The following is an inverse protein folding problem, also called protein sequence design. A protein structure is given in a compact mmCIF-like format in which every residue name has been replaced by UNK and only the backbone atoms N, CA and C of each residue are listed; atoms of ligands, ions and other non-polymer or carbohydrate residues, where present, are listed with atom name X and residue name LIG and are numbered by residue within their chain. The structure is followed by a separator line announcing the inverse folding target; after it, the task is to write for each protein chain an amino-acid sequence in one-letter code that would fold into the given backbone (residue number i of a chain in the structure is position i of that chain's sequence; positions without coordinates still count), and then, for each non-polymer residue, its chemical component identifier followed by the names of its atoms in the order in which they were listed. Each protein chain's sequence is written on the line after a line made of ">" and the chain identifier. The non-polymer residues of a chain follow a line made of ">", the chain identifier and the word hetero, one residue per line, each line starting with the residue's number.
data_IF_089920556288
#
_entry.id   IF_089920556288
#
_cell.length_a   1.000
_cell.length_b   1.000
_cell.length_c   1.000
_cell.angle_alpha   90.00
_cell.angle_beta   90.00
_cell.angle_gamma   90.00
#
_symmetry.space_group_name_H-M   'P 1'
#
loop_
_entity.id
_entity.type
_entity.pdbx_description
1 polymer ?
#
# COMPACT_ATOMS: atom_id res chain seq x y z
N UNK A 1 -9.05 -22.23 -24.25
CA UNK A 1 -10.06 -20.70 -24.25
C UNK A 1 -9.23 -20.05 -23.30
N UNK A 2 -8.70 -19.23 -23.89
CA UNK A 2 -7.84 -18.21 -22.87
C UNK A 2 -8.57 -17.62 -22.22
N UNK A 3 -8.54 -17.62 -20.85
CA UNK A 3 -8.83 -16.58 -19.92
C UNK A 3 -8.31 -15.32 -20.04
N UNK A 4 -9.02 -14.44 -20.75
CA UNK A 4 -8.95 -13.08 -21.07
C UNK A 4 -8.54 -12.55 -19.22
N UNK A 5 -7.73 -12.38 -18.44
CA UNK A 5 -7.55 -11.36 -17.46
C UNK A 5 -8.22 -10.09 -17.85
N UNK A 6 -9.31 -9.95 -16.85
CA UNK A 6 -10.00 -8.44 -17.16
C UNK A 6 -8.92 -7.54 -16.78
N UNK A 7 -8.18 -7.63 -17.39
CA UNK A 7 -7.18 -5.69 -17.34
C UNK A 7 -8.72 -4.68 -17.52
N UNK A 8 -7.83 -3.95 -16.31
CA UNK A 8 -8.65 -2.30 -15.50
C UNK A 8 -7.96 -1.23 -16.11
N UNK A 9 -8.82 -0.78 -17.24
CA UNK A 9 -8.03 0.49 -17.88
C UNK A 9 -8.43 1.69 -17.20
N UNK A 10 -7.36 2.32 -18.03
CA UNK A 10 -6.44 4.30 -17.17
C UNK A 10 -7.83 4.82 -17.97
N UNK A 11 -8.87 5.45 -17.65
CA UNK A 11 -9.58 6.33 -19.00
C UNK A 11 -9.04 7.87 -18.96
N UNK A 12 -8.46 8.17 -18.01
CA UNK A 12 -7.69 9.70 -17.66
C UNK A 12 -6.84 9.83 -15.96
N UNK A 13 -5.85 10.92 -16.28
CA UNK A 13 -5.09 11.03 -15.82
C UNK A 13 -4.49 12.27 -15.99
N UNK A 14 -4.47 12.85 -14.97
CA UNK A 14 -3.62 14.34 -14.74
C UNK A 14 -3.68 14.55 -13.24
N UNK A 15 -2.12 15.55 -13.44
CA UNK A 15 -0.98 15.85 -12.30
C UNK A 15 -2.24 17.12 -11.37
N UNK A 16 -2.40 17.04 -10.01
CA UNK A 16 -3.32 18.00 -9.38
C UNK A 16 -2.51 18.81 -8.43
N UNK A 17 -1.22 19.27 -8.87
CA UNK A 17 -0.27 19.99 -8.42
C UNK A 17 0.64 20.69 -9.55
N UNK A 18 0.85 21.85 -9.52
CA UNK A 18 2.07 22.05 -10.56
C UNK A 18 3.24 21.98 -10.33
N UNK A 19 4.18 21.44 -9.26
CA UNK A 19 4.97 20.29 -9.79
C UNK A 19 5.24 18.90 -9.92
N UNK A 20 3.71 18.38 -10.43
CA UNK A 20 2.89 17.39 -11.23
C UNK A 20 3.54 15.92 -9.90
N UNK A 21 4.05 16.04 -9.20
CA UNK A 21 4.14 14.72 -7.91
C UNK A 21 2.68 14.59 -7.28
N UNK A 22 1.68 14.64 -7.74
CA UNK A 22 0.52 14.27 -7.06
C UNK A 22 -0.57 14.17 -8.49
N UNK A 23 -1.01 13.17 -8.64
CA UNK A 23 -1.56 12.53 -9.65
C UNK A 23 -3.31 12.20 -9.17
N UNK A 24 -4.24 12.63 -10.26
CA UNK A 24 -5.80 12.11 -10.00
C UNK A 24 -5.37 10.87 -11.27
N UNK A 25 -5.66 9.63 -10.72
CA UNK A 25 -6.47 8.70 -12.13
C UNK A 25 -7.94 8.54 -12.14
N UNK A 26 -8.80 8.11 -12.87
CA UNK A 26 -9.86 7.56 -13.22
C UNK A 26 -9.58 5.99 -14.16
N UNK A 27 -10.27 5.27 -13.46
CA UNK A 27 -9.79 3.64 -14.00
C UNK A 27 -11.62 3.29 -14.58
N UNK A 28 -11.61 2.27 -15.21
CA UNK A 28 -13.03 2.16 -15.75
C UNK A 28 -13.15 0.89 -15.23
N UNK A 29 -13.63 0.83 -13.76
CA UNK A 29 -14.13 -0.03 -12.68
C UNK A 29 -15.44 -0.49 -12.32
N UNK A 30 -16.72 -0.59 -13.15
CA UNK A 30 -18.30 -0.43 -13.03
C UNK A 30 -18.73 -1.13 -12.08
N UNK A 31 -18.03 -2.18 -11.47
CA UNK A 31 -18.39 -2.66 -10.09
C UNK A 31 -17.89 -2.71 -8.92
N UNK A 32 -16.70 -1.70 -8.84
CA UNK A 32 -16.51 -0.61 -8.05
C UNK A 32 -17.40 0.44 -8.04
N UNK A 33 -17.50 0.94 -8.86
CA UNK A 33 -18.13 2.19 -8.95
C UNK A 33 -19.40 2.64 -8.41
N UNK A 34 -20.01 1.49 -8.82
CA UNK A 34 -21.43 0.82 -8.12
C UNK A 34 -21.71 0.61 -6.83
N UNK A 35 -20.71 0.45 -5.94
CA UNK A 35 -20.58 -0.22 -4.43
C UNK A 35 -20.07 0.64 -3.63
N UNK A 36 -19.12 1.58 -3.92
CA UNK A 36 -18.05 2.30 -3.35
C UNK A 36 -18.92 3.06 -2.86
N UNK A 37 -18.41 3.50 -1.23
CA UNK A 37 -18.85 4.54 -0.54
C UNK A 37 -17.54 5.08 0.01
N UNK A 38 -17.73 6.26 0.34
CA UNK A 38 -16.82 7.44 1.19
C UNK A 38 -15.79 6.69 2.32
N UNK A 39 -14.80 6.79 2.21
CA UNK A 39 -13.63 6.40 3.28
C UNK A 39 -13.08 4.94 3.00
N UNK A 40 -13.78 4.36 1.94
CA UNK A 40 -13.18 3.44 1.64
C UNK A 40 -12.18 3.19 0.18
N UNK A 41 -11.23 2.09 -0.10
CA UNK A 41 -10.27 2.19 -0.86
C UNK A 41 -10.19 0.74 -1.64
N UNK A 42 -9.29 0.66 -2.71
CA UNK A 42 -8.82 -0.41 -3.16
C UNK A 42 -7.37 -0.53 -3.38
N UNK A 43 -7.48 -2.32 -3.59
CA UNK A 43 -5.53 -2.89 -4.04
C UNK A 43 -5.59 -2.70 -5.19
N UNK A 44 -4.21 -2.51 -5.57
CA UNK A 44 -3.97 -2.70 -6.91
C UNK A 44 -2.84 -3.57 -7.30
N UNK A 45 -2.34 -4.21 -8.02
CA UNK A 45 -1.61 -4.35 -8.67
C UNK A 45 -1.39 -4.14 -10.03
N UNK A 46 -0.20 -3.67 -10.83
CA UNK A 46 0.02 -2.67 -11.68
C UNK A 46 -0.10 -3.89 -13.01
N UNK A 47 1.47 -5.19 -12.78
CA UNK A 47 1.04 -6.05 -13.82
C UNK A 47 1.71 -7.47 -12.68
N UNK A 48 1.79 -8.51 -13.27
CA UNK A 48 1.95 -10.19 -13.31
C UNK A 48 3.10 -9.98 -11.93
N UNK A 49 3.97 -8.89 -11.98
CA UNK A 49 5.42 -8.99 -10.96
C UNK A 49 4.70 -7.85 -10.07
N UNK A 50 3.80 -7.55 -10.28
CA UNK A 50 3.69 -6.20 -9.45
C UNK A 50 3.26 -6.50 -7.50
N UNK A 51 3.59 -5.43 -7.00
CA UNK A 51 3.42 -5.73 -5.82
C UNK A 51 1.84 -4.77 -5.65
N UNK A 52 1.41 -5.49 -4.30
CA UNK A 52 0.20 -4.88 -4.23
C UNK A 52 -0.18 -3.89 -2.97
N UNK A 53 -0.60 -2.75 -3.49
CA UNK A 53 -0.84 -1.38 -2.68
C UNK A 53 -2.14 -0.86 -2.55
N UNK A 54 -2.47 -0.16 -1.56
CA UNK A 54 -3.88 0.27 -1.27
C UNK A 54 -4.00 1.43 -1.84
N UNK A 55 -4.77 1.95 -2.26
CA UNK A 55 -5.23 3.42 -2.60
C UNK A 55 -6.81 3.84 -2.00
N UNK A 56 -6.57 5.11 -1.57
CA UNK A 56 -8.57 4.99 -1.36
C UNK A 56 -9.02 6.33 -2.49
N UNK A 57 -10.38 5.72 -2.54
CA UNK A 57 -11.26 5.92 -3.30
C UNK A 57 -11.36 7.41 -3.40
N UNK A 58 -11.07 8.52 -4.18
CA UNK A 58 -10.84 9.68 -4.00
C UNK A 58 -12.63 10.38 -4.52
N UNK A 59 -12.88 9.49 -5.97
CA UNK A 59 -14.12 9.46 -6.39
C UNK A 59 -14.53 8.77 -7.23
N UNK A 60 -16.18 8.22 -7.35
CA UNK A 60 -16.49 7.39 -8.36
C UNK A 60 -17.86 7.97 -8.86
N UNK A 61 -18.13 7.36 -10.32
CA UNK A 61 -19.24 7.70 -10.94
C UNK A 61 -20.08 6.13 -11.12
N UNK A 62 -21.10 5.69 -10.84
CA UNK A 62 -21.54 4.95 -10.92
C UNK A 62 -22.34 4.66 -12.30
N UNK A 63 -22.60 5.89 -13.22
CA UNK A 63 -23.57 5.72 -14.58
C UNK A 63 -22.21 5.76 -15.69
N UNK A 64 -21.35 6.18 -16.00
CA UNK A 64 -19.93 5.73 -16.42
C UNK A 64 -19.09 4.87 -16.58
N UNK A 65 -19.42 4.34 -14.56
CA UNK A 65 -18.65 3.26 -14.14
C UNK A 65 -17.28 2.75 -14.16
N UNK A 66 -16.64 4.50 -13.84
CA UNK A 66 -15.23 4.74 -13.43
C UNK A 66 -14.95 4.89 -11.53
N UNK A 67 -13.92 5.06 -11.23
CA UNK A 67 -13.10 5.22 -9.96
C UNK A 67 -12.31 5.90 -10.01
N UNK A 68 -12.20 7.03 -9.60
CA UNK A 68 -10.92 7.82 -8.88
C UNK A 68 -9.74 7.79 -7.42
N UNK A 69 -8.95 7.87 -8.08
CA UNK A 69 -7.57 7.66 -6.95
C UNK A 69 -6.27 9.32 -7.09
N UNK A 70 -6.33 9.42 -6.53
CA UNK A 70 -5.25 10.58 -5.73
C UNK A 70 -4.08 9.81 -4.99
N UNK A 71 -3.08 9.61 -5.67
CA UNK A 71 -1.62 9.60 -5.47
C UNK A 71 -0.63 10.37 -5.43
N UNK A 72 0.45 9.79 -4.71
CA UNK A 72 1.73 10.38 -4.73
C UNK A 72 2.87 9.44 -5.03
N UNK A 73 3.71 9.26 -5.94
CA UNK A 73 5.05 8.32 -6.80
C UNK A 73 5.86 8.36 -5.04
N UNK A 74 5.64 7.72 -4.45
CA UNK A 74 6.51 7.78 -3.26
C UNK A 74 7.36 6.40 -3.32
N UNK A 75 7.08 5.11 -3.86
CA UNK A 75 7.67 4.22 -3.25
C UNK A 75 7.90 3.53 -5.05
N UNK A 76 8.41 2.23 -5.08
CA UNK A 76 8.60 1.81 -6.47
C UNK A 76 6.86 1.40 -7.07
N UNK A 77 6.16 1.06 -6.55
CA UNK A 77 4.82 0.82 -7.70
C UNK A 77 3.94 2.05 -7.92
N UNK A 78 3.96 2.90 -7.28
CA UNK A 78 3.57 3.95 -7.19
C UNK A 78 4.37 5.40 -8.35
N UNK A 79 5.58 4.69 -8.31
CA UNK A 79 6.53 5.52 -9.39
C UNK A 79 6.36 4.93 -10.81
N UNK A 80 5.86 3.81 -10.73
CA UNK A 80 5.71 2.98 -12.36
C UNK A 80 4.37 3.28 -12.53
N UNK A 81 3.29 3.40 -11.34
CA UNK A 81 1.97 3.93 -11.89
C UNK A 81 1.92 5.16 -12.23
N UNK A 82 2.91 6.03 -12.02
CA UNK A 82 2.61 7.96 -12.21
C UNK A 82 3.40 7.69 -13.57
N UNK A 83 3.99 6.38 -14.32
CA UNK A 83 4.39 6.63 -15.63
C UNK A 83 3.63 6.07 -16.56
N UNK A 84 2.25 5.34 -16.18
CA UNK A 84 1.30 4.25 -17.14
C UNK A 84 0.57 5.97 -17.83
N UNK A 85 -0.32 5.82 -18.56
CA UNK A 85 -0.47 7.00 -19.52
C UNK A 85 -2.08 6.51 -19.60
N UNK A 86 -3.69 7.36 -20.25
CA UNK A 86 -4.53 6.98 -20.32
C UNK A 86 -4.51 6.24 -21.65
N UNK A 87 -5.18 4.67 -21.39
CA UNK A 87 -5.37 3.84 -22.16
C UNK A 87 -4.59 2.50 -22.11
N UNK A 88 -3.80 2.55 -21.00
CA UNK A 88 -2.99 1.78 -20.25
C UNK A 88 -3.89 1.09 -19.47
N UNK A 89 -3.60 -0.56 -19.29
CA UNK A 89 -3.58 -1.45 -18.44
C UNK A 89 -3.37 -1.81 -17.04
N UNK A 90 -4.41 -1.95 -16.21
CA UNK A 90 -3.69 -2.38 -14.84
C UNK A 90 -3.72 -4.12 -14.44
N UNK A 91 -3.34 -4.58 -14.47
CA UNK A 91 -3.97 -5.98 -13.88
C UNK A 91 -5.03 -6.43 -13.31
N UNK A 92 -4.74 -5.78 -11.38
CA UNK A 92 -6.24 -5.81 -11.11
C UNK A 92 -6.19 -4.70 -10.05
N UNK A 93 -7.60 -4.93 -9.83
CA UNK A 93 -8.16 -3.99 -8.66
C UNK A 93 -8.76 -4.50 -7.74
N UNK A 94 -8.75 -4.23 -6.84
CA UNK A 94 -9.88 -5.60 -5.39
C UNK A 94 -9.94 -4.56 -4.66
N UNK A 95 -11.79 -4.17 -4.83
CA UNK A 95 -12.30 -2.97 -4.01
C UNK A 95 -13.78 -3.21 -4.48
N UNK A 96 -14.84 -2.31 -3.75
CA UNK A 96 -14.33 -1.37 -2.54
C UNK A 96 -13.91 -2.10 -1.42
N UNK A 97 -13.04 -1.86 -0.67
CA UNK A 97 -12.53 -2.41 0.50
C UNK A 97 -12.95 -1.61 1.85
N UNK A 98 -12.50 -2.00 2.78
CA UNK A 98 -12.65 -1.63 3.94
C UNK A 98 -14.15 -1.37 4.28
N UNK A 99 -14.65 -0.75 5.51
CA UNK A 99 -15.94 -0.11 6.00
C UNK A 99 -16.13 1.63 5.46
N UNK A 100 -17.19 1.96 5.31
CA UNK A 100 -17.01 3.18 4.73
C UNK A 100 -17.04 4.28 5.80
N UNK A 101 -16.83 5.14 6.11
CA UNK A 101 -16.83 6.07 6.95
C UNK A 101 -17.27 6.60 8.03
N UNK A 102 -18.01 6.48 8.99
CA UNK A 102 -18.67 6.83 9.86
C UNK A 102 -19.14 8.49 10.13
N UNK A 103 -20.48 8.15 9.83
CA UNK A 103 -20.82 9.60 9.49
C UNK A 103 -22.31 9.52 10.59
N UNK A 104 -22.31 10.55 11.56
CA UNK A 104 -23.54 10.59 12.34
C UNK A 104 -24.42 11.93 11.54
N UNK A 105 -25.55 11.47 11.53
CA UNK A 105 -26.30 12.01 10.54
C UNK A 105 -27.33 13.28 11.36
N UNK A 106 -27.02 12.65 12.51
CA UNK A 106 -27.16 14.26 13.62
C UNK A 106 -26.11 14.90 14.07
N UNK A 107 -24.97 14.82 13.20
CA UNK A 107 -24.19 15.47 13.59
C UNK A 107 -24.21 17.28 12.85
N UNK A 108 -23.82 18.05 13.51
CA UNK A 108 -24.41 19.58 13.11
C UNK A 108 -23.07 20.06 12.10
N UNK A 109 -21.45 19.93 12.91
CA UNK A 109 -20.29 20.37 12.51
C UNK A 109 -19.27 19.34 12.80
N UNK A 110 -18.88 19.46 12.01
CA UNK A 110 -17.72 18.32 11.16
C UNK A 110 -16.44 18.89 10.92
N UNK A 111 -15.19 18.89 11.89
CA UNK A 111 -13.80 19.21 11.26
C UNK A 111 -13.11 18.13 10.57
N UNK A 112 -12.78 18.28 9.37
CA UNK A 112 -11.90 17.74 8.18
C UNK A 112 -10.40 18.31 8.54
N UNK A 113 -9.60 17.34 8.81
CA UNK A 113 -8.08 17.56 9.06
C UNK A 113 -7.25 17.08 7.97
N UNK A 114 -6.27 17.60 7.08
CA UNK A 114 -5.82 16.38 6.18
C UNK A 114 -4.57 17.04 6.20
N UNK A 115 -3.13 16.30 5.99
CA UNK A 115 -1.69 16.59 5.20
C UNK A 115 -1.82 16.04 4.21
N UNK A 116 -0.99 16.99 3.41
CA UNK A 116 -0.67 16.30 2.11
C UNK A 116 -1.45 15.69 1.48
N UNK A 117 -1.50 14.31 0.41
CA UNK A 117 -2.56 13.53 -0.25
C UNK A 117 -3.55 13.54 1.00
N UNK A 118 -2.94 13.03 2.23
CA UNK A 118 -4.53 12.88 3.32
C UNK A 118 -5.68 14.12 3.09
N UNK A 119 -4.93 15.24 2.80
CA UNK A 119 -6.39 16.34 2.33
C UNK A 119 -7.26 15.27 1.21
N UNK A 120 -6.86 14.94 0.41
CA UNK A 120 -7.77 14.40 -0.97
C UNK A 120 -8.21 12.91 -0.51
N UNK A 121 -7.82 12.22 0.09
CA UNK A 121 -8.29 11.48 0.91
C UNK A 121 -9.45 11.57 1.88
N UNK A 122 -9.55 12.65 2.39
CA UNK A 122 -10.79 13.18 3.53
C UNK A 122 -11.71 13.63 2.81
N UNK A 123 -11.48 14.02 1.12
CA UNK A 123 -12.63 15.01 0.33
C UNK A 123 -14.13 14.13 0.02
N UNK A 124 -13.89 12.94 -0.13
CA UNK A 124 -15.21 11.90 -0.82
C UNK A 124 -16.33 12.09 0.54
N UNK A 125 -15.47 12.01 1.81
CA UNK A 125 -15.89 12.04 3.13
C UNK A 125 -16.85 14.29 3.30
N UNK A 126 -16.09 14.65 3.11
CA UNK A 126 -16.73 15.80 3.22
C UNK A 126 -17.52 16.28 2.28
N UNK A 127 -17.32 16.01 0.80
CA UNK A 127 -18.48 15.90 0.09
C UNK A 127 -19.67 15.15 0.32
N UNK A 128 -19.80 13.94 1.36
CA UNK A 128 -20.97 13.46 1.77
C UNK A 128 -21.46 14.17 3.04
N UNK A 129 -20.62 14.43 4.19
CA UNK A 129 -21.29 15.64 4.93
C UNK A 129 -21.75 17.07 4.47
N UNK A 130 -21.55 17.46 3.45
CA UNK A 130 -21.94 18.62 2.54
C UNK A 130 -23.64 18.02 2.18
N UNK A 131 -23.32 17.34 1.53
CA UNK A 131 -24.98 16.40 1.11
C UNK A 131 -26.00 16.24 1.48
N UNK A 132 -25.16 15.44 2.87
CA UNK A 132 -26.31 15.13 4.17
C UNK A 132 -26.59 16.82 4.86
N UNK A 133 -26.23 17.73 4.46
CA UNK A 133 -26.66 19.23 5.46
C UNK A 133 -25.61 19.52 6.30
N UNK A 134 -24.58 18.59 6.22
CA UNK A 134 -23.74 18.82 7.68
C UNK A 134 -22.86 19.77 7.48
N UNK A 135 -22.79 20.70 9.00
CA UNK A 135 -21.83 22.30 8.54
C UNK A 135 -20.06 21.44 8.70
N UNK A 136 -19.21 21.91 7.53
CA UNK A 136 -17.51 21.21 7.09
C UNK A 136 -17.13 22.60 7.31
N UNK A 137 -15.88 22.37 8.09
CA UNK A 137 -14.66 23.06 8.11
C UNK A 137 -13.77 22.14 8.16
N UNK A 138 -12.75 22.51 6.42
CA UNK A 138 -11.67 21.69 6.39
C UNK A 138 -10.05 22.72 6.53
N UNK A 139 -9.07 21.99 7.22
CA UNK A 139 -8.17 22.13 7.16
C UNK A 139 -7.23 21.71 6.80
N UNK A 140 -6.43 21.59 5.83
CA UNK A 140 -5.30 21.31 4.72
C UNK A 140 -4.04 21.67 5.07
N UNK A 141 -3.57 20.63 5.43
CA UNK A 141 -1.79 21.33 5.90
C UNK A 141 -1.05 20.72 4.84
N UNK A 142 0.10 21.93 4.05
CA UNK A 142 1.53 21.20 3.23
C UNK A 142 2.74 21.78 2.93
N UNK A 143 3.64 21.28 2.89
CA UNK A 143 4.51 21.64 3.23
C UNK A 143 5.11 23.05 2.99
N UNK A 144 4.60 23.83 1.36
CA UNK A 144 4.93 24.29 0.56
C UNK A 144 3.67 24.74 -0.44
N UNK A 145 3.41 26.09 -1.24
CA UNK A 145 2.58 26.30 -2.47
C UNK A 145 2.32 25.40 -3.53
N UNK A 146 3.49 25.24 -3.74
CA UNK A 146 3.71 23.76 -4.87
C UNK A 146 3.24 22.59 -4.85
N UNK A 147 2.89 22.18 -3.65
CA UNK A 147 2.14 21.07 -3.38
C UNK A 147 1.44 21.49 -2.96
N UNK A 148 0.08 22.06 -2.61
CA UNK A 148 -0.99 22.13 -2.86
C UNK A 148 -1.57 22.05 -4.08
N UNK A 149 -3.22 21.02 -3.91
CA UNK A 149 -3.66 20.51 -4.70
C UNK A 149 -5.40 20.52 -4.06
N UNK A 150 -6.46 20.57 -5.32
CA UNK A 150 -7.05 20.47 -5.21
C UNK A 150 -8.47 21.50 -4.24
N UNK A 151 -7.87 22.77 -4.27
CA UNK A 151 -8.19 23.83 -3.32
C UNK A 151 -9.37 24.47 -3.74
N UNK A 152 -10.03 24.42 -5.18
CA UNK A 152 -11.20 24.58 -5.46
C UNK A 152 -12.53 23.44 -5.34
N UNK A 153 -12.22 22.14 -5.29
CA UNK A 153 -12.65 21.20 -4.69
C UNK A 153 -13.03 21.57 -3.22
N UNK A 154 -12.00 21.57 -2.70
CA UNK A 154 -12.17 21.85 -1.38
C UNK A 154 -13.20 22.80 -0.87
N UNK A 155 -12.86 23.71 -1.06
CA UNK A 155 -13.79 24.85 -0.92
C UNK A 155 -15.14 24.50 -0.97
N UNK A 156 -15.44 23.55 -2.76
CA UNK A 156 -17.04 23.23 -2.85
C UNK A 156 -17.39 22.19 -1.71
N UNK A 157 -16.73 21.95 -0.67
CA UNK A 157 -17.27 20.81 -0.59
C UNK A 157 -17.27 20.88 0.97
N UNK A 158 -16.91 22.05 1.13
CA UNK A 158 -16.69 22.89 2.98
C UNK A 158 -17.04 24.26 3.06
N UNK A 159 -17.75 24.64 3.84
CA UNK A 159 -18.39 25.84 4.80
C UNK A 159 -17.27 26.70 4.59
N UNK A 160 -15.71 26.34 5.39
CA UNK A 160 -15.11 27.34 5.40
C UNK A 160 -13.47 26.34 5.40
N UNK A 161 -12.95 26.74 4.58
CA UNK A 161 -11.27 26.06 4.01
C UNK A 161 -10.43 27.13 4.73
N UNK A 162 -8.97 26.14 5.52
CA UNK A 162 -8.69 26.86 6.05
C UNK A 162 -7.05 25.96 5.12
N UNK A 163 -6.05 26.70 4.56
CA UNK A 163 -5.03 26.10 4.21
C UNK A 163 -3.89 26.59 5.11
N UNK A 164 -2.64 25.81 5.43
CA UNK A 164 -1.94 25.56 6.07
C UNK A 164 -0.55 25.06 5.29
N UNK A 165 0.52 25.99 5.06
CA UNK A 165 1.85 25.96 4.80
C UNK A 165 3.01 25.80 6.08
N UNK A 166 3.66 24.55 5.69
CA UNK A 166 5.02 24.66 7.01
C UNK A 166 6.02 25.79 7.02
N UNK A 167 6.16 26.18 5.52
CA UNK A 167 7.39 27.08 5.22
C UNK A 167 6.29 29.16 5.08
N UNK A 168 5.02 28.67 5.13
CA UNK A 168 4.03 29.81 5.68
C UNK A 168 4.18 30.75 4.36
N UNK A 169 4.58 29.63 2.62
CA UNK A 169 4.35 30.24 1.15
C UNK A 169 3.00 30.73 0.56
N UNK A 170 2.02 29.64 1.31
CA UNK A 170 0.50 30.09 1.18
C UNK A 170 -0.20 29.45 2.24
N UNK A 171 -1.36 30.46 2.19
CA UNK A 171 -2.30 30.38 3.31
C UNK A 171 -1.77 30.71 4.69
N UNK A 172 -1.85 29.70 5.52
CA UNK A 172 -1.45 30.79 7.26
C UNK A 172 0.03 29.75 7.27
N UNK A 173 0.73 30.15 7.70
CA UNK A 173 2.03 29.58 8.48
C UNK A 173 2.12 28.61 9.56
N UNK A 174 2.31 27.87 9.67
CA UNK A 174 2.44 26.72 10.46
C UNK A 174 1.78 25.26 10.33
N UNK A 175 1.41 24.42 11.67
CA UNK A 175 0.82 23.38 10.99
C UNK A 175 -0.85 23.54 11.41
N UNK A 176 -1.17 21.94 10.65
CA UNK A 176 -3.21 22.30 11.05
C UNK A 176 -3.24 21.77 12.32
N UNK A 177 -2.75 21.39 13.04
CA UNK A 177 -2.36 20.98 14.66
C UNK A 177 -3.33 23.02 15.23
N UNK A 178 -2.22 23.56 14.85
CA UNK A 178 -2.47 25.06 15.65
C UNK A 178 -3.67 25.52 15.70
N UNK A 179 -3.74 25.97 13.82
CA UNK A 179 -5.38 26.31 13.02
C UNK A 179 -6.46 25.64 14.05
N UNK A 180 -6.18 23.61 14.25
CA UNK A 180 -7.32 23.09 14.53
C UNK A 180 -7.68 23.97 16.01
N UNK A 181 -6.80 24.07 16.93
CA UNK A 181 -6.93 24.06 18.58
C UNK A 181 -7.47 25.99 18.66
N UNK A 182 -6.66 27.03 17.66
CA UNK A 182 -7.19 28.49 17.37
C UNK A 182 -9.12 28.39 17.56
N UNK A 183 -9.36 27.16 16.54
CA UNK A 183 -10.86 27.41 15.54
C UNK A 183 -11.97 26.92 17.00
N UNK A 184 -11.55 25.59 17.88
CA UNK A 184 -11.75 25.18 19.38
C UNK A 184 -11.81 26.01 20.20
N UNK A 185 -10.73 26.65 20.62
CA UNK A 185 -10.52 27.94 21.66
C UNK A 185 -11.31 28.97 21.18
N UNK A 186 -11.22 29.16 20.35
CA UNK A 186 -12.68 30.37 19.70
C UNK A 186 -13.74 30.31 19.57
N UNK A 187 -14.30 29.06 20.08
CA UNK A 187 -15.16 28.52 20.58
C UNK A 187 -16.32 27.84 19.71
N UNK A 188 -15.60 27.38 18.34
CA UNK A 188 -16.40 26.81 17.41
C UNK A 188 -16.40 25.14 17.76
N UNK A 189 -17.32 24.49 17.90
CA UNK A 189 -17.91 23.20 18.84
C UNK A 189 -17.80 22.42 17.09
N UNK A 190 -17.23 21.16 17.69
CA UNK A 190 -17.35 20.26 16.46
C UNK A 190 -17.51 18.88 17.08
N UNK A 191 -18.77 18.27 16.59
CA UNK A 191 -19.19 17.23 17.17
C UNK A 191 -18.40 15.82 17.13
N UNK A 192 -17.83 16.28 15.89
CA UNK A 192 -16.28 15.06 15.49
C UNK A 192 -14.96 15.47 14.48
N UNK A 193 -13.93 15.13 14.26
CA UNK A 193 -12.90 15.47 13.64
C UNK A 193 -12.44 14.48 12.79
N UNK A 194 -12.59 14.38 11.70
CA UNK A 194 -11.50 13.32 11.20
C UNK A 194 -10.19 13.84 10.44
N UNK A 195 -9.43 12.55 10.75
CA UNK A 195 -8.42 13.01 10.07
C UNK A 195 -7.87 12.06 9.45
N UNK A 196 -6.54 12.79 8.50
CA UNK A 196 -6.01 11.87 7.74
C UNK A 196 -4.77 12.33 7.06
N UNK A 197 -3.47 11.67 7.24
CA UNK A 197 -1.95 12.35 6.70
C UNK A 197 -0.82 11.31 6.98
N UNK A 198 0.13 12.11 7.16
CA UNK A 198 1.19 11.63 8.28
C UNK A 198 0.48 11.31 9.76
N UNK A 199 1.56 9.88 10.02
CA UNK A 199 0.98 8.96 11.16
C UNK A 199 1.19 10.30 12.68
N UNK A 200 2.41 10.63 12.66
CA UNK A 200 2.91 11.98 13.46
C UNK A 200 1.28 13.11 13.77
N UNK A 201 1.45 13.37 12.48
CA UNK A 201 0.08 14.32 12.16
C UNK A 201 -1.00 14.40 12.80
N UNK A 202 -1.77 12.88 12.37
CA UNK A 202 -2.79 12.20 13.07
C UNK A 202 -2.87 12.04 14.61
N UNK A 203 -1.49 11.24 15.12
CA UNK A 203 -1.60 11.39 16.39
C UNK A 203 -1.56 12.94 17.55
N UNK A 204 -1.16 13.91 16.43
CA UNK A 204 -0.79 15.23 16.96
C UNK A 204 -2.00 15.82 17.03
N UNK A 205 -3.21 15.61 15.52
CA UNK A 205 -4.78 16.05 16.06
C UNK A 205 -5.30 15.13 17.12
N UNK A 206 -5.41 14.15 17.48
CA UNK A 206 -5.79 13.53 18.71
C UNK A 206 -5.54 14.24 19.81
N UNK A 207 -4.11 14.24 20.47
CA UNK A 207 -3.88 15.10 21.50
C UNK A 207 -4.35 16.73 21.24
N UNK A 208 -4.84 16.93 20.38
CA UNK A 208 -5.31 18.39 20.74
C UNK A 208 -6.46 18.46 21.03
N UNK A 209 -7.71 17.27 20.23
CA UNK A 209 -8.70 17.29 20.60
C UNK A 209 -9.48 16.01 21.92
N UNK A 210 -8.38 15.44 22.36
CA UNK A 210 -8.44 14.80 23.50
C UNK A 210 -9.14 15.51 24.80
N UNK A 211 -8.47 16.71 25.12
CA UNK A 211 -8.91 17.86 26.10
C UNK A 211 -10.18 18.30 26.11
N UNK A 212 -10.85 18.66 25.08
CA UNK A 212 -12.16 18.65 25.02
C UNK A 212 -13.50 17.25 24.36
N UNK A 213 -12.96 16.57 24.78
CA UNK A 213 -13.68 15.05 24.68
C UNK A 213 -14.48 15.01 23.23
N UNK A 214 -13.75 15.90 21.86
CA UNK A 214 -14.01 15.95 20.48
C UNK A 214 -13.88 14.34 20.26
N UNK A 215 -14.76 13.67 19.69
CA UNK A 215 -14.62 12.54 18.90
C UNK A 215 -13.93 12.76 17.72
N UNK A 216 -13.13 11.99 17.94
CA UNK A 216 -12.14 12.06 16.48
C UNK A 216 -11.39 10.58 16.08
N UNK A 217 -11.81 10.97 14.30
CA UNK A 217 -11.70 9.30 13.50
C UNK A 217 -10.42 9.66 12.96
N UNK A 218 -9.11 8.42 12.63
CA UNK A 218 -8.19 8.91 12.58
C UNK A 218 -8.44 7.86 10.91
N UNK A 219 -8.35 7.95 9.37
CA UNK A 219 -8.04 6.87 8.40
C UNK A 219 -6.53 6.90 8.49
N UNK A 220 -5.99 5.49 8.91
CA UNK A 220 -4.78 4.84 8.88
C UNK A 220 -4.56 4.35 7.82
N UNK A 221 -3.33 4.57 7.40
CA UNK A 221 -2.72 3.87 6.06
C UNK A 221 -1.51 2.51 6.23
N UNK A 222 -1.71 1.92 7.61
CA UNK A 222 -0.54 0.46 7.78
C UNK A 222 0.23 0.03 6.24
N UNK A 223 0.62 -1.05 6.14
CA UNK A 223 0.88 -1.40 4.89
C UNK A 223 -0.30 -2.58 5.19
N UNK A 224 -0.69 -2.80 3.36
CA UNK A 224 -1.52 -3.39 3.43
C UNK A 224 -1.71 -4.21 1.99
N UNK A 225 -1.54 -5.74 2.54
CA UNK A 225 -1.41 -6.30 0.87
C UNK A 225 -2.45 -7.32 0.20
N UNK A 226 -3.26 -8.17 0.83
CA UNK A 226 -4.42 -8.53 0.71
C UNK A 226 -5.91 -7.86 0.86
N UNK A 227 -5.88 -7.16 1.41
CA UNK A 227 -7.29 -6.14 2.24
C UNK A 227 -8.57 -7.36 2.45
N UNK A 228 -8.14 -8.33 2.88
CA UNK A 228 -9.40 -9.07 3.38
C UNK A 228 -9.35 -9.54 4.88
N UNK A 229 -8.33 -9.60 5.26
CA UNK A 229 -7.66 -9.71 6.69
C UNK A 229 -7.04 -11.10 7.28
N UNK A 230 -6.68 -11.28 6.65
CA UNK A 230 -5.74 -12.78 6.46
C UNK A 230 -4.64 -12.94 6.22
N UNK A 231 -4.17 -11.82 5.72
CA UNK A 231 -2.35 -11.58 5.56
C UNK A 231 -1.76 -11.26 7.17
N UNK A 232 -2.70 -10.21 7.35
CA UNK A 232 -2.09 -9.82 8.94
C UNK A 232 -1.37 -8.22 9.01
N UNK A 233 -0.93 -8.06 8.19
CA UNK A 233 -0.36 -7.16 7.69
C UNK A 233 -0.35 -5.52 7.81
N UNK A 234 -1.57 -5.42 7.71
CA UNK A 234 -2.15 -4.22 8.16
C UNK A 234 -2.82 -3.98 9.97
N UNK A 235 -2.53 -5.09 10.94
CA UNK A 235 -2.75 -5.22 11.57
C UNK A 235 -2.25 -4.13 12.89
N UNK A 236 -3.05 -3.78 13.31
CA UNK A 236 -2.67 -2.46 14.61
C UNK A 236 -3.45 -2.70 16.09
N UNK A 237 -3.31 -1.95 17.43
CA UNK A 237 -3.35 -2.16 18.74
C UNK A 237 -4.87 -0.56 18.40
N UNK A 238 -5.78 -1.14 18.64
CA UNK A 238 -7.30 -0.13 18.97
C UNK A 238 -7.40 -0.36 20.71
N UNK A 239 -7.50 0.71 21.60
CA UNK A 239 -7.90 0.21 22.51
C UNK A 239 -7.56 -0.81 23.57
N UNK A 240 -6.19 -1.82 23.19
CA UNK A 240 -5.32 -2.55 23.41
C UNK A 240 -6.04 -4.22 23.07
N UNK A 241 -7.39 -4.10 21.99
CA UNK A 241 -7.03 -4.61 20.81
C UNK A 241 -6.35 -4.75 19.65
N UNK A 242 -6.32 -6.42 19.15
CA UNK A 242 -5.69 -6.05 17.45
C UNK A 242 -6.87 -5.71 16.77
N UNK A 243 -6.69 -5.06 15.69
CA UNK A 243 -7.81 -4.49 14.46
C UNK A 243 -6.67 -4.94 13.15
N UNK A 244 -7.48 -4.98 12.03
CA UNK A 244 -7.41 -5.22 11.15
C UNK A 244 -7.14 -3.89 10.16
N UNK A 245 -6.82 -2.62 9.96
CA UNK A 245 -7.24 -1.60 9.34
C UNK A 245 -8.09 -1.84 7.65
N UNK A 246 -7.50 -2.92 7.07
CA UNK A 246 -8.24 -3.49 5.47
C UNK A 246 -9.54 -4.38 5.84
N UNK A 247 -9.94 -4.86 7.38
CA UNK A 247 -11.46 -5.07 7.23
C UNK A 247 -11.87 -4.34 8.42
N UNK A 248 -11.41 -3.84 9.67
CA UNK A 248 -11.83 -3.37 10.40
C UNK A 248 -11.83 -1.52 10.58
N UNK A 249 -11.25 -1.13 10.08
CA UNK A 249 -11.05 0.39 9.49
C UNK A 249 -11.59 0.84 7.95
N UNK A 250 -10.54 1.62 7.01
CA UNK A 250 -9.37 2.24 7.80
C UNK A 250 -9.39 3.37 8.96
N UNK A 251 -10.83 3.69 9.09
CA UNK A 251 -10.71 4.69 9.88
C UNK A 251 -11.45 4.17 11.66
N UNK A 252 -10.90 4.97 12.31
CA UNK A 252 -10.42 4.58 13.88
C UNK A 252 -10.39 5.10 15.04
N UNK A 253 -11.05 5.12 15.91
CA UNK A 253 -10.96 6.68 17.14
C UNK A 253 -9.16 6.76 16.93
N UNK A 254 -9.07 8.00 16.72
CA UNK A 254 -7.86 8.43 17.09
C UNK A 254 -7.34 8.26 18.81
N UNK A 255 -8.27 8.41 19.48
CA UNK A 255 -7.64 8.59 20.77
C UNK A 255 -7.53 7.16 21.66
N UNK A 256 -8.25 6.06 20.93
CA UNK A 256 -7.95 4.48 21.42
C UNK A 256 -6.90 3.79 20.49
N UNK A 257 -5.98 4.23 19.72
CA UNK A 257 -5.11 3.99 18.89
C UNK A 257 -3.75 3.86 19.61
N UNK A 258 -2.95 3.02 19.49
CA UNK A 258 -1.88 2.41 19.88
C UNK A 258 -0.48 3.49 18.36
N UNK A 259 -0.22 4.42 19.17
CA UNK A 259 0.52 5.08 17.89
C UNK A 259 1.97 4.98 17.62
N UNK A 260 2.46 4.48 18.89
CA UNK A 260 3.90 4.31 18.91
C UNK A 260 3.85 2.76 18.60
N UNK A 261 3.40 1.87 18.64
CA UNK A 261 3.26 0.49 18.05
C UNK A 261 3.01 0.75 16.50
N UNK A 262 1.98 1.40 15.99
CA UNK A 262 1.83 2.11 14.88
C UNK A 262 3.07 2.55 14.01
N UNK A 263 3.75 3.46 14.83
CA UNK A 263 4.71 4.12 13.87
C UNK A 263 6.25 3.21 14.00
N UNK A 264 6.16 2.34 14.83
CA UNK A 264 7.54 1.12 14.53
C UNK A 264 7.26 0.31 13.32
N UNK A 265 5.98 0.11 13.65
CA UNK A 265 5.19 -1.33 12.09
C UNK A 265 5.77 -0.80 10.81
N UNK A 266 5.67 0.97 11.21
CA UNK A 266 5.58 1.74 9.32
C UNK A 266 6.98 1.81 8.82
N UNK A 267 8.04 1.40 9.69
CA UNK A 267 9.41 1.77 9.28
C UNK A 267 10.09 0.36 8.94
N UNK A 268 9.27 -1.12 9.16
CA UNK A 268 9.93 -2.47 9.11
C UNK A 268 10.33 -2.50 7.77
N UNK A 269 10.08 -1.69 6.65
CA UNK A 269 10.70 -2.29 5.62
C UNK A 269 11.36 -0.56 4.58
N UNK A 270 11.92 0.13 5.79
CA UNK A 270 12.43 1.21 5.27
C UNK A 270 13.44 1.24 4.49
N UNK A 271 14.26 -0.11 4.89
CA UNK A 271 15.90 -0.35 4.38
C UNK A 271 15.38 -1.04 2.88
N UNK A 272 14.50 -1.78 2.56
CA UNK A 272 14.04 -2.68 1.58
C UNK A 272 13.48 -1.64 0.63
N UNK A 273 12.59 -1.06 1.08
CA UNK A 273 11.98 0.12 0.08
C UNK A 273 13.09 1.52 -0.38
N UNK A 274 14.22 1.52 0.10
CA UNK A 274 15.35 2.56 -0.32
C UNK A 274 16.23 1.68 -1.57
N UNK A 275 16.34 0.32 -1.22
CA UNK A 275 16.88 -0.29 -2.20
C UNK A 275 16.10 0.01 -3.27
N UNK A 276 15.13 -0.68 -3.48
CA UNK A 276 13.78 -1.06 -4.43
C UNK A 276 13.88 0.59 -5.02
N UNK A 277 13.95 1.52 -4.09
CA UNK A 277 13.92 2.83 -5.16
C UNK A 277 15.09 3.22 -5.78
N UNK A 278 16.33 3.04 -5.46
CA UNK A 278 17.54 2.84 -5.70
C UNK A 278 17.52 2.11 -7.36
N UNK A 279 16.93 0.94 -7.47
CA UNK A 279 16.98 0.34 -8.68
C UNK A 279 15.82 0.58 -9.41
N UNK A 280 14.37 1.06 -8.90
CA UNK A 280 13.78 1.30 -10.11
C UNK A 280 14.10 2.99 -10.70
N UNK A 281 15.04 3.91 -9.48
CA UNK A 281 15.93 5.49 -10.07
C UNK A 281 16.96 4.92 -11.38
N UNK A 282 17.57 3.29 -10.96
CA UNK A 282 18.42 3.06 -12.18
C UNK A 282 18.19 2.49 -13.21
N UNK A 283 16.62 1.82 -13.37
CA UNK A 283 15.87 1.39 -14.38
C UNK A 283 15.43 2.33 -15.15
N UNK A 284 14.69 3.12 -14.69
CA UNK A 284 13.44 4.38 -14.87
C UNK A 284 14.36 5.46 -15.20
N UNK A 285 15.38 5.77 -14.79
CA UNK A 285 16.10 6.74 -14.89
C UNK A 285 16.89 7.60 -16.58
N UNK A 286 16.16 7.00 -17.45
CA UNK A 286 16.22 7.24 -18.87
C UNK A 286 15.04 7.14 -19.45
N UNK A 287 13.45 6.48 -18.96
CA UNK A 287 12.35 6.25 -19.26
C UNK A 287 11.80 7.80 -19.45
N UNK A 288 11.32 7.93 -20.25
CA UNK A 288 10.61 9.29 -20.42
C UNK A 288 8.64 9.05 -20.16
N UNK A 289 8.37 9.84 -19.90
CA UNK A 289 6.79 9.46 -19.51
C UNK A 289 6.14 8.94 -21.14
N UNK A 290 4.89 7.96 -20.99
CA UNK A 290 4.54 7.61 -21.96
C UNK A 290 5.04 6.49 -22.66
N UNK A 291 6.83 6.06 -22.21
CA UNK A 291 7.38 5.31 -22.54
C UNK A 291 7.19 3.56 -22.07
N UNK A 292 7.27 3.99 -20.88
CA UNK A 292 6.99 2.57 -19.96
C UNK A 292 5.71 1.80 -20.57
N UNK A 293 5.47 0.46 -20.67
CA UNK A 293 4.70 -0.58 -20.85
C UNK A 293 5.07 -1.50 -19.56
N UNK A 294 3.70 -2.19 -19.08
CA UNK A 294 3.79 -2.85 -17.75
C UNK A 294 4.38 -4.18 -18.51
N UNK A 295 4.94 -5.03 -17.91
CA UNK A 295 5.62 -6.58 -17.61
C UNK A 295 6.50 -6.28 -19.52
N UNK A 296 7.57 -5.04 -19.50
CA UNK A 296 8.00 -4.98 -20.55
C UNK A 296 9.60 -4.51 -19.75
N UNK A 297 10.82 -5.16 -19.60
CA UNK A 297 11.86 -3.95 -18.94
C UNK A 297 12.98 -4.28 -20.25
N UNK A 298 12.37 -3.51 -21.06
CA UNK A 298 13.51 -3.20 -22.12
C UNK A 298 15.18 -2.59 -21.46
N UNK A 299 16.16 -3.35 -21.76
CA UNK A 299 17.20 -2.86 -21.57
C UNK A 299 18.54 -3.34 -20.84
N UNK A 300 17.57 -4.42 -19.80
CA UNK A 300 18.80 -4.68 -18.71
C UNK A 300 19.76 -5.79 -19.82
N UNK A 301 20.97 -5.09 -20.21
CA UNK A 301 21.89 -6.29 -19.96
C UNK A 301 21.91 -7.32 -19.06
N UNK A 302 21.95 -8.25 -19.22
CA UNK A 302 21.60 -9.93 -18.96
C UNK A 302 22.92 -9.71 -18.36
N UNK A 303 23.23 -9.87 -16.92
CA UNK A 303 24.55 -9.87 -16.37
C UNK A 303 24.99 -11.31 -16.40
N UNK A 304 26.18 -11.81 -17.37
CA UNK A 304 26.34 -12.97 -17.47
C UNK A 304 26.11 -14.12 -16.20
N UNK A 305 26.14 -13.95 -15.09
CA UNK A 305 26.02 -14.61 -14.35
C UNK A 305 24.66 -14.86 -13.34
N UNK A 306 23.42 -14.14 -14.32
CA UNK A 306 22.38 -14.03 -13.94
C UNK A 306 21.79 -14.95 -15.22
N UNK A 307 22.59 -15.64 -15.74
CA UNK A 307 22.08 -16.09 -17.22
C UNK A 307 21.24 -17.86 -16.80
N UNK A 308 20.70 -18.31 -15.84
CA UNK A 308 19.99 -19.05 -15.47
C UNK A 308 18.65 -19.26 -14.91
N UNK A 309 18.22 -19.35 -15.53
CA UNK A 309 16.30 -19.16 -15.64
C UNK A 309 16.45 -19.85 -14.43
N UNK A 310 15.65 -19.58 -13.42
CA UNK A 310 15.06 -20.12 -12.29
C UNK A 310 13.83 -21.26 -13.09
N UNK A 311 13.95 -22.37 -12.34
CA UNK A 311 13.08 -23.33 -12.69
C UNK A 311 11.71 -23.06 -11.70
N UNK A 312 10.66 -22.65 -12.03
CA UNK A 312 9.27 -22.66 -11.78
C UNK A 312 9.21 -24.20 -10.83
N UNK A 313 8.68 -24.11 -9.48
CA UNK A 313 8.22 -25.66 -8.52
C UNK A 313 7.45 -25.84 -9.87
N UNK A 314 6.99 -27.11 -10.20
CA UNK A 314 6.29 -27.99 -11.22
C UNK A 314 4.83 -28.32 -9.93
N UNK A 315 3.57 -27.74 -10.65
CA UNK A 315 2.73 -28.00 -9.27
C UNK A 315 1.56 -28.36 -10.02
N UNK A 316 0.60 -29.34 -9.52
CA UNK A 316 -0.83 -29.68 -10.22
C UNK A 316 -1.52 -28.52 -10.91
N UNK A 317 -1.81 -29.02 -11.65
CA UNK A 317 -2.98 -28.07 -13.05
C UNK A 317 -4.26 -27.72 -12.12
N UNK A 318 -4.24 -25.74 -12.09
CA UNK A 318 -5.34 -25.72 -11.29
C UNK A 318 -7.08 -26.50 -10.92
N UNK A 319 -7.46 -26.74 -12.01
CA UNK A 319 -8.48 -27.13 -12.39
C UNK A 319 -8.67 -29.01 -11.85
N UNK A 320 -7.39 -29.26 -11.70
CA UNK A 320 -6.90 -30.83 -10.93
C UNK A 320 -7.39 -30.47 -9.29
N UNK A 321 -6.21 -29.75 -9.14
CA UNK A 321 -6.30 -29.36 -7.64
C UNK A 321 -6.97 -28.88 -6.61
N UNK A 322 -7.97 -28.14 -7.99
CA UNK A 322 -9.46 -28.04 -7.17
C UNK A 322 -10.38 -28.78 -6.56
N UNK A 323 -10.05 -30.18 -7.22
CA UNK A 323 -10.89 -30.84 -6.69
C UNK A 323 -10.41 -32.23 -6.18
N UNK A 324 -9.19 -32.04 -5.20
CA UNK A 324 -8.40 -33.04 -4.48
C UNK A 324 -7.90 -32.16 -3.17
N UNK A 325 -7.30 -33.67 -2.03
CA UNK A 325 -6.81 -32.68 -0.95
C UNK A 325 -4.98 -33.42 -1.04
N UNK A 326 -4.50 -33.67 -2.65
CA UNK A 326 -3.20 -33.81 -2.82
C UNK A 326 -2.15 -32.85 -2.73
N UNK A 327 -0.73 -32.76 -2.38
CA UNK A 327 0.21 -31.60 -2.26
C UNK A 327 0.36 -31.23 -3.40
N UNK A 328 0.02 -29.67 -4.04
CA UNK A 328 0.03 -29.01 -5.06
C UNK A 328 1.42 -29.23 -5.30
N UNK A 329 2.11 -28.26 -4.61
CA UNK A 329 3.75 -28.58 -4.80
C UNK A 329 4.15 -30.37 -5.08
N UNK A 330 4.63 -30.33 -6.63
CA UNK A 330 5.26 -31.89 -6.80
C UNK A 330 6.65 -32.05 -7.05
N UNK A 331 7.44 -30.65 -6.12
CA UNK A 331 8.67 -30.96 -6.31
C UNK A 331 9.39 -31.05 -7.52
N UNK A 332 10.82 -30.87 -7.21
CA UNK A 332 11.85 -31.03 -8.40
C UNK A 332 11.79 -32.38 -8.61
N UNK A 333 12.32 -32.80 -9.65
CA UNK A 333 13.34 -34.05 -10.09
C UNK A 333 14.67 -33.92 -9.55
N UNK A 334 15.13 -35.22 -9.84
CA UNK A 334 16.65 -35.05 -9.48
C UNK A 334 17.45 -34.04 -9.95
N UNK A 335 17.04 -33.74 -11.42
CA UNK A 335 17.85 -33.60 -12.44
C UNK A 335 17.22 -31.78 -12.33
N UNK A 336 16.35 -31.23 -12.35
CA UNK A 336 16.37 -30.15 -11.57
C UNK A 336 16.49 -29.19 -10.58
N UNK A 337 16.45 -30.31 -9.52
CA UNK A 337 17.43 -29.80 -8.22
C UNK A 337 18.56 -29.64 -8.48
N UNK A 338 19.68 -30.15 -9.14
CA UNK A 338 21.18 -30.08 -9.52
C UNK A 338 20.69 -29.13 -10.54
N UNK A 339 20.57 -29.13 -11.31
CA UNK A 339 20.12 -27.51 -12.25
C UNK A 339 20.18 -25.93 -11.31
N UNK A 340 19.11 -26.51 -10.47
CA UNK A 340 18.96 -24.71 -9.31
C UNK A 340 20.10 -24.90 -8.30
N UNK A 341 20.23 -25.81 -7.90
CA UNK A 341 21.38 -25.75 -7.22
C UNK A 341 22.98 -25.38 -7.82
N UNK A 342 22.82 -25.19 -9.61
CA UNK A 342 24.31 -24.47 -9.89
C UNK A 342 23.65 -23.07 -9.84
N UNK A 343 23.24 -22.41 -9.07
CA UNK A 343 23.00 -20.94 -9.53
C UNK A 343 23.36 -20.36 -8.31
N UNK A 344 23.79 -21.33 -7.06
CA UNK A 344 24.08 -20.89 -5.72
C UNK A 344 25.90 -20.63 -6.02
N UNK A 345 26.10 -19.03 -5.64
CA UNK A 345 27.38 -19.08 -5.57
C UNK A 345 28.11 -18.40 -4.69
N UNK A 346 27.96 -19.49 -4.06
CA UNK A 346 28.29 -20.05 -3.10
C UNK A 346 29.38 -18.73 -2.10
N UNK A 347 28.87 -18.11 -1.83
CA UNK A 347 29.35 -16.71 -0.82
C UNK A 347 30.37 -16.80 0.03
N UNK A 348 31.14 -15.67 0.31
CA UNK A 348 32.09 -15.75 1.44
C UNK A 348 30.95 -15.59 2.61
N UNK A 349 30.39 -14.63 2.36
CA UNK A 349 29.03 -13.72 3.54
C UNK A 349 27.63 -14.08 2.91
N UNK A 350 27.44 -15.30 3.29
CA UNK A 350 26.04 -15.86 2.51
C UNK A 350 24.74 -15.18 3.50
N UNK A 351 23.76 -14.08 2.87
CA UNK A 351 22.76 -13.28 3.22
C UNK A 351 21.72 -14.49 2.95
N UNK A 352 21.23 -15.41 2.38
CA UNK A 352 20.62 -16.26 2.53
C UNK A 352 20.49 -17.19 4.02
N UNK A 353 21.76 -17.40 4.53
CA UNK A 353 21.73 -17.97 5.94
C UNK A 353 21.75 -16.82 6.84
N UNK A 354 22.34 -15.62 6.96
CA UNK A 354 21.81 -14.59 7.99
C UNK A 354 20.16 -14.44 8.14
N UNK A 355 19.27 -14.51 6.69
CA UNK A 355 18.27 -14.49 6.83
C UNK A 355 17.16 -15.64 7.35
N UNK A 356 17.72 -16.94 7.26
CA UNK A 356 17.19 -17.97 8.26
C UNK A 356 16.98 -17.52 9.42
N UNK A 357 16.29 -18.19 9.74
CA UNK A 357 15.67 -17.97 11.55
C UNK A 357 16.33 -19.11 12.51
N UNK A 358 16.40 -20.36 11.58
CA UNK A 358 17.34 -21.26 11.90
C UNK A 358 18.63 -21.52 11.91
N UNK A 359 19.24 -20.69 10.94
CA UNK A 359 20.53 -20.41 11.01
C UNK A 359 20.66 -21.77 9.77
N UNK A 360 20.31 -22.24 9.12
CA UNK A 360 20.59 -23.49 7.96
C UNK A 360 22.05 -23.23 7.20
N UNK A 361 22.92 -23.90 6.72
CA UNK A 361 23.78 -23.64 6.27
C UNK A 361 23.67 -23.62 4.59
N UNK A 362 23.32 -22.65 4.11
CA UNK A 362 22.30 -22.57 2.80
C UNK A 362 23.28 -23.17 1.92
N UNK A 363 24.54 -22.88 1.73
CA UNK A 363 25.14 -22.81 0.25
C UNK A 363 26.12 -24.37 0.39
N UNK A 364 26.27 -24.70 1.85
CA UNK A 364 26.78 -26.02 1.93
C UNK A 364 25.87 -27.10 1.99
N UNK A 365 24.73 -27.30 1.90
CA UNK A 365 23.59 -28.22 1.66
C UNK A 365 23.26 -28.13 -0.33
N UNK A 366 23.38 -27.10 -0.24
CA UNK A 366 22.97 -26.72 -1.62
C UNK A 366 24.16 -27.16 -2.69
N UNK A 367 25.94 -27.17 -1.79
CA UNK A 367 27.31 -28.04 -2.69
C UNK A 367 26.59 -29.15 -3.02
N UNK A 368 25.74 -29.92 -1.83
CA UNK A 368 25.77 -31.22 -1.98
C UNK A 368 24.64 -31.68 -2.87
N UNK A 369 23.55 -31.02 -2.75
CA UNK A 369 22.60 -31.12 -4.10
C UNK A 369 23.19 -30.84 -5.13
N UNK A 370 24.00 -30.26 -5.89
CA UNK A 370 25.11 -30.17 -6.90
C UNK A 370 25.73 -31.24 -7.32
N UNK A 371 25.81 -32.34 -6.43
CA UNK A 371 26.40 -32.76 -7.14
C UNK A 371 26.08 -34.89 -6.56
N UNK A 372 24.61 -34.38 -6.30
CA UNK A 372 23.56 -35.57 -6.42
C UNK A 372 23.76 -36.05 -4.66
N UNK A 373 24.06 -35.66 -4.00
CA UNK A 373 24.06 -36.33 -2.20
C UNK A 373 23.11 -35.32 -1.38
N UNK A 374 21.74 -35.84 -1.93
CA UNK A 374 20.85 -35.94 -1.21
C UNK A 374 20.69 -36.17 0.27
N UNK A 375 21.21 -37.26 0.69
CA UNK A 375 21.30 -37.01 2.25
C UNK A 375 22.48 -36.34 2.92
N UNK A 376 22.79 -36.33 2.52
CA UNK A 376 24.16 -35.57 3.44
C UNK A 376 23.52 -33.37 2.93
N UNK A 377 23.28 -33.43 2.24
CA UNK A 377 22.22 -32.37 1.24
C UNK A 377 21.16 -31.97 3.10
N UNK A 378 20.31 -33.65 3.11
CA UNK A 378 19.11 -33.38 4.12
C UNK A 378 20.01 -33.26 5.34
N UNK A 379 21.14 -34.05 5.88
CA UNK A 379 22.13 -33.86 7.16
C UNK A 379 22.07 -32.53 7.52
N UNK A 380 22.88 -31.65 6.63
CA UNK A 380 23.09 -30.61 6.62
C UNK A 380 21.97 -29.51 7.59
N UNK A 381 20.98 -29.71 6.59
CA UNK A 381 19.56 -28.93 6.90
C UNK A 381 19.31 -29.71 8.32
N UNK A 382 18.75 -30.76 8.81
CA UNK A 382 18.65 -31.38 9.85
C UNK A 382 19.14 -31.16 10.92
N UNK A 383 20.76 -30.57 10.94
CA UNK A 383 21.15 -30.44 11.61
C UNK A 383 20.71 -28.96 12.56
N UNK A 384 20.07 -28.15 12.37
CA UNK A 384 19.57 -27.16 12.73
C UNK A 384 18.05 -26.69 12.52
N UNK A 385 17.65 -27.63 11.95
CA UNK A 385 16.09 -27.65 11.54
C UNK A 385 15.38 -28.83 11.83
N UNK A 386 15.38 -29.35 12.59
CA UNK A 386 14.24 -30.38 12.86
C UNK A 386 13.13 -30.58 12.54
N UNK A 387 12.30 -29.47 11.82
CA UNK A 387 11.30 -29.75 10.83
C UNK A 387 10.97 -29.60 9.31
N UNK A 388 12.41 -29.83 9.11
CA UNK A 388 12.94 -29.72 7.12
C UNK A 388 11.38 -29.74 6.27
N UNK A 389 10.93 -31.12 6.35
CA UNK A 389 10.30 -31.43 5.35
C UNK A 389 8.96 -30.69 5.64
N UNK A 390 8.34 -29.55 6.67
CA UNK A 390 7.56 -28.91 6.95
C UNK A 390 7.99 -27.65 6.24
N UNK A 391 9.24 -27.11 7.17
CA UNK A 391 10.03 -25.55 6.42
C UNK A 391 10.03 -25.50 5.07
N UNK A 392 10.40 -27.11 4.15
CA UNK A 392 9.89 -26.69 2.76
C UNK A 392 9.16 -26.69 2.37
N UNK A 393 7.81 -26.64 3.04
CA UNK A 393 6.92 -26.58 2.34
C UNK A 393 5.85 -25.32 2.81
N UNK A 394 6.26 -24.57 3.87
CA UNK A 394 5.57 -23.19 4.55
C UNK A 394 6.52 -22.40 4.33
N UNK A 395 7.95 -22.45 4.42
CA UNK A 395 9.03 -21.06 4.74
C UNK A 395 8.74 -20.37 3.48
N UNK A 396 8.49 -19.07 3.91
CA UNK A 396 8.83 -17.83 2.40
C UNK A 396 10.31 -17.70 2.13
N UNK A 397 10.85 -18.88 1.32
CA UNK A 397 12.01 -18.96 1.38
C UNK A 397 12.81 -17.84 0.14
N UNK A 398 11.59 -18.02 -0.91
CA UNK A 398 11.86 -16.76 -2.11
C UNK A 398 11.80 -15.12 -1.56
N UNK A 399 11.51 -15.21 -0.41
CA UNK A 399 11.27 -13.68 0.48
C UNK A 399 12.96 -13.33 1.58
N UNK A 400 12.84 -14.80 2.10
CA UNK A 400 13.89 -14.53 2.82
C UNK A 400 15.47 -15.35 2.56
N UNK A 401 15.69 -15.96 1.71
CA UNK A 401 16.88 -16.89 1.06
C UNK A 401 17.41 -15.81 -0.16
N UNK A 402 16.76 -15.64 -0.80
CA UNK A 402 16.88 -14.73 -2.10
C UNK A 402 16.81 -13.25 -2.38
#
# INVERSE_FOLDING_TARGET
>A
MERRMKMFKIAEKFPLNTSQTIFRVSIEAPLIAKSAKPGQFAIFRLDEYGERFPLTIADYDPEVGTVSFNFQPAGKSTQMFSLMEPGDFIADIVGPLGRPAEIDPNAKRVCVVGGGTGCAINYPVAKELKRLGIGVDMICGFRSKDIVIMEDEFRAACDNLYITTDDGTYGEAGFVTNKLKELIESGVQYDSVLTCGPIVMMKNVAEVTRPYGIKTNASLNPIMIDGTGMCGGCRLSVAGERKFACVDGPEFDAHLVDWDSLLERNTFYTAEEAEENEHVCRITGGVRRGEYKPGVIEGVEENPAKRMTKHPMPEQDPVIRAKNFNEVALGYTAQIARDEAQRCLNCKNPQCVQGCPVNVRIPEFISHVKVGEYEEAYNVIASTNSLAAVCGRVCPQERQCE
#
